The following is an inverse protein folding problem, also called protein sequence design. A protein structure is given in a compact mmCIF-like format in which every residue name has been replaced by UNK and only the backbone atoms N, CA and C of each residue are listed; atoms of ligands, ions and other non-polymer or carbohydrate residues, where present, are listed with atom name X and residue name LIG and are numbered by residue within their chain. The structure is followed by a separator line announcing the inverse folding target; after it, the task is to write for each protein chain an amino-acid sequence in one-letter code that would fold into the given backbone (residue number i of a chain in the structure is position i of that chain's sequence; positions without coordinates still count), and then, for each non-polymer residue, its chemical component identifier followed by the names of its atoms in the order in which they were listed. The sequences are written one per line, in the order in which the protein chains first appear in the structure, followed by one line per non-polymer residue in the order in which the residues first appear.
data_IF_307204268383
#
_entry.id   IF_307204268383
#
_cell.length_a   1.000
_cell.length_b   1.000
_cell.length_c   1.000
_cell.angle_alpha   90.00
_cell.angle_beta   90.00
_cell.angle_gamma   90.00
#
_symmetry.space_group_name_H-M   'P 1'
#
loop_
_entity.id
_entity.type
_entity.pdbx_description
1 polymer ?
#
# COMPACT_ATOMS: atom_id res chain seq x y z
N UNK A 1 -15.91 -0.44 -6.58
CA UNK A 1 -15.54 -2.01 -6.39
C UNK A 1 -15.14 -3.01 -7.67
N UNK A 2 -16.08 -2.83 -9.07
CA UNK A 2 -15.50 -3.47 -9.83
C UNK A 2 -14.21 -3.03 -10.64
N UNK A 3 -13.50 -1.79 -10.46
CA UNK A 3 -11.91 -1.80 -11.02
C UNK A 3 -11.17 -2.26 -10.15
N UNK A 4 -10.99 -2.22 -8.73
CA UNK A 4 -10.28 -2.86 -8.08
C UNK A 4 -9.97 -4.18 -8.02
N UNK A 5 -11.39 -5.06 -8.73
CA UNK A 5 -11.48 -6.63 -8.66
C UNK A 5 -10.32 -6.85 -10.29
N UNK A 6 -10.94 -5.82 -10.96
CA UNK A 6 -9.96 -5.92 -12.52
C UNK A 6 -8.50 -5.69 -12.14
N UNK A 7 -8.41 -4.31 -11.44
CA UNK A 7 -6.57 -4.25 -11.30
C UNK A 7 -5.93 -5.77 -10.82
N UNK A 8 -6.85 -6.18 -9.55
CA UNK A 8 -6.49 -7.25 -8.44
C UNK A 8 -6.25 -8.68 -9.72
N UNK A 9 -6.74 -8.47 -10.57
CA UNK A 9 -7.11 -10.12 -11.65
C UNK A 9 -5.85 -10.01 -12.89
N UNK A 10 -6.18 -8.51 -13.31
CA UNK A 10 -4.74 -8.16 -14.35
C UNK A 10 -3.45 -8.16 -13.53
N UNK A 11 -3.28 -7.71 -12.48
CA UNK A 11 -2.02 -8.07 -11.81
C UNK A 11 -1.35 -9.52 -11.35
N UNK A 12 -2.58 -10.47 -10.44
CA UNK A 12 -2.75 -11.55 -10.21
C UNK A 12 -1.90 -12.14 -11.59
N UNK A 13 -2.75 -11.90 -12.83
CA UNK A 13 -1.93 -12.75 -14.01
C UNK A 13 -0.49 -11.87 -14.42
N UNK A 14 -0.37 -10.58 -14.22
CA UNK A 14 0.93 -10.41 -14.64
C UNK A 14 1.83 -10.40 -13.79
N UNK A 15 1.86 -11.20 -12.01
CA UNK A 15 2.73 -11.15 -11.09
C UNK A 15 3.26 -12.08 -10.39
N UNK A 16 1.34 -13.06 -10.75
CA UNK A 16 1.93 -14.56 -10.21
C UNK A 16 1.86 -15.00 -8.77
N UNK A 17 2.85 -15.48 -8.41
CA UNK A 17 3.30 -15.86 -6.94
C UNK A 17 3.96 -14.73 -6.19
N UNK A 18 4.78 -13.60 -7.14
CA UNK A 18 5.11 -12.57 -6.67
C UNK A 18 4.47 -11.98 -6.03
N UNK A 19 2.57 -11.61 -6.18
CA UNK A 19 1.95 -11.12 -5.23
C UNK A 19 1.65 -11.36 -3.71
N UNK A 20 1.60 -12.62 -3.47
CA UNK A 20 1.56 -13.10 -2.17
C UNK A 20 2.78 -13.36 -1.54
N UNK A 21 3.97 -13.10 -2.09
CA UNK A 21 5.34 -12.72 -1.69
C UNK A 21 5.12 -11.50 -1.01
N UNK A 22 4.65 -10.26 -1.54
CA UNK A 22 4.53 -9.18 -1.54
C UNK A 22 3.62 -9.23 -0.24
N UNK A 23 2.70 -9.41 -0.43
CA UNK A 23 1.11 -9.57 0.85
C UNK A 23 2.06 -9.90 2.02
N UNK A 24 2.46 -11.20 2.21
CA UNK A 24 3.41 -11.84 3.21
C UNK A 24 4.35 -10.78 4.04
N UNK A 25 5.39 -10.16 3.10
CA UNK A 25 6.46 -8.77 3.59
C UNK A 25 5.59 -7.77 4.25
N UNK A 26 4.57 -7.31 3.76
CA UNK A 26 3.60 -6.35 4.23
C UNK A 26 2.82 -6.90 5.34
N UNK A 27 1.99 -7.81 5.24
CA UNK A 27 1.41 -8.18 6.62
C UNK A 27 2.41 -8.77 7.79
N UNK A 28 4.04 -9.25 7.40
CA UNK A 28 4.62 -9.19 8.44
C UNK A 28 5.31 -7.65 8.77
N UNK A 29 5.67 -6.59 8.23
CA UNK A 29 5.84 -5.27 8.65
C UNK A 29 4.75 -4.73 9.43
N UNK A 30 3.44 -5.01 9.06
CA UNK A 30 2.54 -4.28 9.65
C UNK A 30 2.19 -5.15 11.26
N UNK A 31 2.56 -6.48 11.34
CA UNK A 31 2.54 -7.23 12.80
C UNK A 31 3.26 -6.46 13.61
N UNK A 32 4.96 -6.47 13.12
CA UNK A 32 5.92 -5.71 13.75
C UNK A 32 5.41 -4.37 14.27
N UNK A 33 5.24 -3.64 13.03
CA UNK A 33 4.41 -2.07 13.53
C UNK A 33 3.33 -2.42 14.47
N UNK A 34 2.56 -2.86 14.70
CA UNK A 34 1.87 -3.36 15.58
C UNK A 34 2.40 -3.29 16.86
N UNK A 35 2.84 -4.06 17.30
CA UNK A 35 4.30 -4.83 18.40
C UNK A 35 4.79 -3.46 18.77
N UNK A 36 5.54 -2.63 17.96
CA UNK A 36 6.50 -1.47 18.33
C UNK A 36 5.15 -0.74 19.05
N UNK A 37 3.99 -0.07 17.94
CA UNK A 37 3.08 0.94 18.69
C UNK A 37 2.63 0.54 20.00
N UNK A 38 1.90 -0.78 20.09
CA UNK A 38 1.97 -1.73 21.38
C UNK A 38 3.02 -1.52 22.39
N UNK A 39 4.05 -1.33 22.32
CA UNK A 39 5.13 -1.07 22.92
C UNK A 39 5.55 -0.52 23.78
N UNK A 40 4.93 1.46 23.22
CA UNK A 40 4.59 2.57 23.71
C UNK A 40 3.58 2.57 25.31
N UNK A 41 3.03 2.00 25.29
CA UNK A 41 1.98 1.33 26.46
C UNK A 41 2.87 1.50 28.00
N UNK A 42 3.90 0.14 27.93
CA UNK A 42 4.31 -0.22 29.23
C UNK A 42 5.58 0.78 29.37
N UNK A 43 6.24 0.95 28.27
CA UNK A 43 7.16 2.63 28.44
C UNK A 43 6.51 3.86 29.18
N UNK A 44 5.47 4.10 28.41
CA UNK A 44 4.57 5.00 29.43
C UNK A 44 4.16 5.15 30.69
N UNK A 45 3.89 3.78 30.97
CA UNK A 45 3.35 3.65 32.52
C UNK A 45 4.69 3.33 33.20
N UNK A 46 5.93 3.22 32.66
CA UNK A 46 7.56 2.70 33.91
C UNK A 46 7.99 4.33 33.49
N UNK A 47 7.56 5.37 32.58
CA UNK A 47 7.83 6.17 32.29
C UNK A 47 7.26 7.63 33.56
N UNK A 48 6.23 7.06 34.15
CA UNK A 48 5.58 8.02 35.17
C UNK A 48 4.40 8.45 34.86
N UNK A 49 3.86 7.54 33.85
CA UNK A 49 2.14 8.26 33.24
C UNK A 49 1.47 7.78 34.23
N UNK A 50 1.36 6.80 35.33
CA UNK A 50 0.56 5.98 36.14
C UNK A 50 -0.09 4.75 36.09
N UNK A 51 -0.32 3.85 36.93
CA UNK A 51 -0.93 2.65 36.65
C UNK A 51 -2.14 2.78 35.45
N UNK A 52 -2.30 2.58 34.27
CA UNK A 52 -3.36 2.25 33.38
C UNK A 52 -3.44 0.49 33.31
N UNK A 53 -4.32 0.31 34.48
CA UNK A 53 -4.44 -1.09 33.50
C UNK A 53 -5.00 -1.68 31.87
N UNK A 54 -4.50 -2.36 31.26
CA UNK A 54 -4.43 -2.20 29.88
C UNK A 54 -4.23 -3.90 29.81
N UNK A 55 -5.47 -4.67 29.12
CA UNK A 55 -4.99 -5.94 28.92
C UNK A 55 -3.98 -6.14 27.75
N UNK A 56 -3.71 -5.20 27.28
CA UNK A 56 -2.32 -5.57 26.13
C UNK A 56 -0.91 -5.51 27.12
N UNK A 57 -0.74 -4.43 28.44
CA UNK A 57 0.26 -4.72 28.94
C UNK A 57 0.06 -5.84 29.73
N UNK A 58 -0.61 -6.30 30.47
CA UNK A 58 -1.03 -7.53 31.00
C UNK A 58 -0.02 -8.99 30.43
N UNK A 59 -0.53 -8.63 29.32
CA UNK A 59 -0.27 -9.76 27.89
C UNK A 59 1.49 -9.35 27.55
N UNK A 60 1.61 -8.30 27.68
CA UNK A 60 3.56 -7.90 27.48
C UNK A 60 4.04 -8.28 28.48
N UNK A 61 4.23 -8.41 30.00
CA UNK A 61 4.62 -8.79 31.13
C UNK A 61 4.55 -10.35 31.38
N UNK A 62 3.26 -11.16 31.25
CA UNK A 62 3.09 -12.32 30.89
C UNK A 62 4.39 -13.32 30.21
N UNK A 63 4.24 -12.24 29.12
CA UNK A 63 5.50 -12.58 27.85
C UNK A 63 6.88 -12.93 28.50
N UNK A 64 6.73 -11.47 29.24
CA UNK A 64 8.29 -10.81 29.57
C UNK A 64 8.96 -12.41 30.46
N UNK A 65 7.50 -12.48 31.86
CA UNK A 65 7.74 -13.24 32.24
C UNK A 65 7.85 -14.58 31.99
N UNK A 66 7.61 -15.62 31.34
CA UNK A 66 7.37 -16.56 30.63
C UNK A 66 9.10 -16.88 29.98
N UNK A 67 9.58 -15.60 28.90
CA UNK A 67 11.00 -15.62 29.04
C UNK A 67 12.01 -15.25 29.99
N UNK A 68 11.76 -14.68 31.00
CA UNK A 68 12.46 -15.12 32.58
C UNK A 68 13.11 -13.27 32.27
N UNK A 69 12.62 -12.40 31.00
CA UNK A 69 12.78 -11.21 30.63
C UNK A 69 13.00 -10.29 31.75
N UNK A 70 13.63 -9.15 32.08
CA UNK A 70 13.76 -8.14 33.16
C UNK A 70 12.19 -7.30 32.79
N UNK A 71 11.64 -6.77 33.22
CA UNK A 71 10.17 -5.85 32.80
C UNK A 71 10.92 -4.41 33.31
N UNK A 72 11.84 -3.79 32.22
CA UNK A 72 12.48 -2.73 32.46
C UNK A 72 12.34 -1.64 31.51
N UNK A 73 12.05 -0.60 31.87
CA UNK A 73 11.96 0.67 31.08
C UNK A 73 13.08 0.49 29.94
N UNK A 74 14.13 0.11 30.25
CA UNK A 74 15.44 -0.34 29.32
C UNK A 74 15.26 -0.63 28.11
N UNK A 75 14.84 -2.18 28.58
CA UNK A 75 14.32 -3.31 27.77
C UNK A 75 13.33 -3.15 27.06
N UNK A 76 12.20 -2.43 27.40
CA UNK A 76 11.24 -2.20 26.82
C UNK A 76 12.04 -1.18 25.68
N UNK A 77 12.16 -0.12 25.55
CA UNK A 77 12.60 0.85 24.81
C UNK A 77 13.45 0.25 23.63
N UNK A 78 14.60 -1.06 23.99
CA UNK A 78 14.88 -1.88 22.91
C UNK A 78 14.16 -2.37 22.56
N UNK A 79 13.35 -3.05 22.67
CA UNK A 79 12.31 -3.93 21.87
C UNK A 79 11.30 -3.14 20.77
N UNK A 80 11.03 -1.84 21.31
CA UNK A 80 10.46 -0.93 20.77
C UNK A 80 11.44 -0.75 19.27
N UNK A 81 12.76 -0.60 19.90
CA UNK A 81 13.32 -0.50 18.16
C UNK A 81 14.04 -1.21 17.37
N UNK A 82 13.90 -2.54 18.57
CA UNK A 82 14.17 -3.76 17.67
C UNK A 82 12.85 -3.97 16.45
N UNK A 83 11.60 -4.02 17.14
CA UNK A 83 9.94 -3.76 16.40
C UNK A 83 10.38 -2.85 15.03
N UNK A 84 10.47 -1.86 15.13
CA UNK A 84 10.94 -0.73 14.12
C UNK A 84 11.72 -0.69 13.29
N UNK A 85 13.07 -1.23 13.99
CA UNK A 85 13.86 -1.66 12.91
C UNK A 85 13.63 -3.11 11.66
N UNK A 86 13.00 -3.93 12.48
CA UNK A 86 12.39 -5.50 11.46
C UNK A 86 11.56 -4.72 11.05
N UNK A 87 10.06 -3.87 10.74
CA UNK A 87 9.21 -3.61 10.25
C UNK A 87 10.07 -2.57 9.27
N UNK A 88 11.05 -1.93 9.28
CA UNK A 88 11.77 -1.23 8.14
C UNK A 88 12.72 -1.88 7.29
N UNK A 89 12.94 -2.88 7.90
CA UNK A 89 13.88 -4.06 6.76
C UNK A 89 12.52 -4.65 6.09
N UNK A 90 11.33 -5.23 6.22
CA UNK A 90 10.54 -5.51 5.89
C UNK A 90 10.06 -4.49 4.52
N UNK A 91 9.71 -3.55 5.08
CA UNK A 91 9.18 -2.23 4.24
C UNK A 91 10.57 -1.91 3.12
N UNK A 92 11.37 -1.98 3.31
CA UNK A 92 12.46 -1.98 2.35
C UNK A 92 12.76 -3.24 1.30
N UNK A 93 12.53 -4.20 1.75
CA UNK A 93 12.74 -5.65 1.15
C UNK A 93 11.32 -5.23 0.13
N UNK A 94 10.19 -4.49 0.78
CA UNK A 94 9.12 -4.57 0.05
C UNK A 94 9.04 -3.85 -1.24
N UNK A 95 9.81 -2.41 -0.73
CA UNK A 95 9.95 -1.72 -1.93
C UNK A 95 10.61 -1.92 -3.07
N UNK A 96 11.54 -2.45 -2.72
CA UNK A 96 12.70 -3.18 -3.35
C UNK A 96 12.26 -4.05 -4.52
N UNK A 97 11.35 -4.94 -3.82
CA UNK A 97 10.40 -5.71 -5.12
C UNK A 97 9.55 -5.56 -5.32
N UNK A 98 8.94 -4.44 -5.35
CA UNK A 98 7.70 -3.82 -6.19
C UNK A 98 8.86 -2.86 -7.25
N UNK A 99 9.27 -2.54 -6.96
CA UNK A 99 10.66 -1.60 -8.23
C UNK A 99 11.20 -2.74 -9.22
N UNK A 100 11.54 -3.95 -8.30
CA UNK A 100 11.62 -5.32 -9.69
C UNK A 100 10.95 -5.50 -10.13
N UNK A 101 9.95 -5.44 -9.90
CA UNK A 101 8.74 -6.34 -10.58
C UNK A 101 7.86 -4.98 -11.78
N UNK A 102 8.16 -3.71 -11.28
CA UNK A 102 7.75 -2.75 -12.02
C UNK A 102 8.67 -2.63 -13.03
N UNK A 103 9.97 -2.89 -12.66
CA UNK A 103 10.82 -2.67 -13.69
C UNK A 103 10.67 -3.99 -15.09
N UNK A 104 10.40 -5.57 -14.34
CA UNK A 104 10.43 -6.13 -15.07
C UNK A 104 8.79 -6.19 -16.08
N UNK A 105 7.58 -5.82 -15.56
CA UNK A 105 6.99 -5.87 -16.44
C UNK A 105 7.29 -4.40 -17.57
N UNK A 106 7.52 -3.50 -17.40
CA UNK A 106 8.14 -2.61 -18.03
C UNK A 106 8.80 -3.20 -19.44
N UNK A 107 9.51 -3.95 -18.99
CA UNK A 107 10.60 -4.46 -20.42
C UNK A 107 9.45 -5.49 -20.87
N UNK A 108 8.63 -6.02 -20.21
CA UNK A 108 8.24 -7.20 -20.88
C UNK A 108 6.57 -6.87 -21.82
N UNK A 109 6.27 -5.28 -21.60
CA UNK A 109 4.94 -4.73 -21.76
C UNK A 109 6.05 -4.68 -23.38
N UNK A 110 7.22 -3.26 -23.38
CA UNK A 110 7.41 -2.53 -23.97
C UNK A 110 7.97 -3.93 -25.48
N UNK A 111 8.16 -4.60 -24.58
CA UNK A 111 8.96 -6.01 -26.00
C UNK A 111 7.46 -6.21 -26.54
N UNK A 112 6.21 -6.67 -25.77
CA UNK A 112 5.53 -6.96 -26.71
C UNK A 112 5.11 -6.01 -27.51
N UNK A 113 4.51 -4.81 -26.96
CA UNK A 113 3.98 -3.82 -28.18
C UNK A 113 4.86 -3.74 -29.10
N UNK A 114 6.35 -3.51 -29.33
CA UNK A 114 7.48 -3.53 -30.21
C UNK A 114 7.11 -4.44 -31.12
N UNK A 115 7.13 -5.86 -30.44
CA UNK A 115 6.92 -7.25 -31.37
C UNK A 115 5.55 -7.31 -32.01
N UNK A 116 4.30 -7.00 -31.41
CA UNK A 116 3.07 -6.94 -32.45
C UNK A 116 2.90 -6.10 -33.19
N UNK A 117 3.78 -4.59 -32.96
CA UNK A 117 3.47 -3.50 -34.16
C UNK A 117 4.77 -4.35 -35.41
N UNK A 118 5.40 -4.72 -35.13
CA UNK A 118 6.11 -5.17 -36.39
C UNK A 118 5.50 -6.73 -37.11
N UNK A 119 4.89 -7.05 -36.51
CA UNK A 119 3.91 -8.30 -36.85
C UNK A 119 2.73 -8.05 -37.21
N UNK A 120 1.91 -6.60 -37.72
CA UNK A 120 0.97 -6.40 -38.00
C UNK A 120 0.37 -6.21 -39.19
N UNK A 121 -0.62 -6.88 -39.60
CA UNK A 121 -0.92 -6.49 -41.62
C UNK A 121 0.01 -5.35 -41.75
N UNK A 122 0.57 -4.69 -42.40
CA UNK A 122 0.44 -3.46 -43.08
C UNK A 122 -0.97 -2.34 -43.20
N UNK A 123 -2.09 -3.17 -44.05
CA UNK A 123 -3.05 -2.52 -44.25
C UNK A 123 -3.44 -1.54 -42.99
N UNK A 124 -3.29 -2.26 -41.60
CA UNK A 124 -3.78 -2.21 -40.03
C UNK A 124 -2.82 -0.95 -40.23
N UNK A 125 -1.75 -0.94 -40.20
CA UNK A 125 -0.85 -0.04 -40.15
C UNK A 125 -1.20 1.03 -40.77
N UNK A 126 -1.54 1.39 -42.18
CA UNK A 126 -1.56 2.29 -42.67
C UNK A 126 -3.35 3.20 -42.25
N UNK A 127 -3.98 2.50 -41.44
CA UNK A 127 -5.76 2.76 -41.24
C UNK A 127 -5.49 3.96 -39.26
N UNK A 128 -4.25 3.56 -39.19
CA UNK A 128 -3.83 4.09 -37.42
C UNK A 128 -2.71 5.31 -38.19
N UNK A 129 -3.21 6.47 -37.00
CA UNK A 129 -2.03 7.61 -37.19
C UNK A 129 -0.92 7.39 -36.65
N UNK A 130 -0.10 7.54 -37.14
CA UNK A 130 1.46 7.81 -36.67
C UNK A 130 1.66 8.34 -35.25
N UNK A 131 0.63 9.08 -34.25
CA UNK A 131 0.66 9.71 -33.40
C UNK A 131 0.21 8.71 -32.31
N UNK A 132 -0.95 7.79 -32.58
CA UNK A 132 -1.37 6.28 -32.10
C UNK A 132 -0.34 5.37 -32.00
N UNK A 133 0.44 4.99 -32.94
CA UNK A 133 1.42 4.05 -32.73
C UNK A 133 2.58 4.49 -31.95
N UNK A 134 3.18 5.91 -32.01
CA UNK A 134 4.20 6.43 -31.10
C UNK A 134 3.90 6.39 -29.41
N UNK A 135 2.22 6.63 -29.02
CA UNK A 135 1.92 7.06 -28.03
C UNK A 135 1.98 5.49 -27.76
N UNK A 136 1.48 4.81 -28.24
CA UNK A 136 1.88 3.04 -27.66
C UNK A 136 3.09 2.65 -27.51
N UNK A 137 3.97 2.91 -28.05
CA UNK A 137 5.28 2.51 -27.53
C UNK A 137 5.97 3.59 -26.59
N UNK A 138 5.63 4.72 -26.51
CA UNK A 138 6.13 5.21 -25.27
C UNK A 138 5.44 5.58 -23.80
N UNK A 139 4.01 5.74 -23.85
CA UNK A 139 3.44 6.00 -22.94
C UNK A 139 2.43 4.89 -22.54
N UNK A 140 1.90 4.49 -22.61
CA UNK A 140 0.88 3.06 -22.46
C UNK A 140 1.53 1.92 -21.42
N UNK A 141 2.91 1.72 -21.78
CA UNK A 141 3.63 0.54 -21.13
C UNK A 141 3.81 1.34 -19.74
N UNK A 142 4.06 2.80 -19.72
CA UNK A 142 4.62 3.49 -18.62
C UNK A 142 3.43 3.39 -17.84
N UNK A 143 2.17 4.30 -18.76
CA UNK A 143 0.75 4.21 -17.43
C UNK A 143 0.64 2.98 -16.70
N UNK A 144 0.31 1.57 -17.24
CA UNK A 144 0.38 0.61 -16.99
C UNK A 144 1.47 0.15 -15.74
N UNK A 145 2.43 0.39 -15.91
CA UNK A 145 3.60 -0.12 -14.91
C UNK A 145 3.22 1.31 -13.72
N UNK A 146 3.23 2.06 -13.83
CA UNK A 146 2.69 3.48 -13.09
C UNK A 146 1.30 2.82 -11.99
N UNK A 147 0.85 2.38 -12.69
CA UNK A 147 -0.77 1.80 -12.15
C UNK A 147 -0.87 0.59 -11.24
N UNK A 148 1.01 0.03 -11.23
CA UNK A 148 0.84 -1.59 -10.69
C UNK A 148 1.87 -1.20 -9.30
N UNK A 149 2.56 0.09 -9.50
CA UNK A 149 3.18 0.96 -8.08
C UNK A 149 1.75 1.20 -7.64
N UNK A 150 0.85 2.34 -7.65
CA UNK A 150 0.14 2.62 -7.59
C UNK A 150 -0.80 1.61 -6.74
N UNK A 151 -1.53 1.04 -6.97
CA UNK A 151 -2.08 -0.35 -7.08
C UNK A 151 -1.28 -1.41 -5.60
N UNK A 152 -0.57 -1.65 -5.51
CA UNK A 152 0.93 -1.61 -4.77
C UNK A 152 0.63 -0.91 -3.47
N UNK A 153 0.74 0.50 -3.44
CA UNK A 153 0.64 1.22 -2.82
C UNK A 153 -0.49 1.41 -1.84
N UNK A 154 -1.71 0.92 -2.68
CA UNK A 154 -3.17 0.57 -1.95
C UNK A 154 -3.17 0.07 -1.08
N UNK A 155 -2.73 -1.51 -1.55
CA UNK A 155 -2.69 -2.69 -0.72
C UNK A 155 -2.33 -2.32 0.43
N UNK A 156 -0.78 -1.79 0.41
CA UNK A 156 -0.11 -1.47 1.69
C UNK A 156 -0.88 -0.67 2.77
N UNK A 157 -1.32 0.72 2.21
CA UNK A 157 -2.26 0.90 3.18
C UNK A 157 -3.41 0.72 3.22
N UNK A 158 -3.99 0.00 2.45
CA UNK A 158 -5.42 -1.06 3.24
C UNK A 158 -5.28 -1.55 4.60
N UNK A 159 -3.67 -2.15 4.74
CA UNK A 159 -3.04 -3.17 5.71
C UNK A 159 -2.93 -2.64 6.98
N UNK A 160 -2.31 -1.17 6.92
CA UNK A 160 -1.81 -0.55 7.90
C UNK A 160 -2.96 0.02 8.46
N UNK A 161 -4.20 0.45 7.58
CA UNK A 161 -5.35 1.20 7.89
C UNK A 161 -6.27 0.43 8.41
N UNK A 162 -6.13 -1.06 8.43
CA UNK A 162 -6.87 -1.84 9.30
C UNK A 162 -6.16 -1.83 10.19
N UNK A 163 -4.86 -2.24 10.18
CA UNK A 163 -3.99 -2.50 11.82
C UNK A 163 -4.27 -1.18 12.65
N UNK A 164 -4.27 0.08 12.32
CA UNK A 164 -4.64 1.09 13.17
C UNK A 164 -6.22 1.10 13.60
N UNK A 165 -6.93 0.35 13.26
CA UNK A 165 -8.68 0.54 13.19
C UNK A 165 -8.54 -0.96 14.63
N UNK A 166 -7.74 -1.75 14.31
CA UNK A 166 -8.14 -3.57 14.99
C UNK A 166 -7.06 -2.81 16.64
N UNK A 167 -5.97 -2.41 16.64
CA UNK A 167 -4.86 -1.79 17.51
C UNK A 167 -5.97 -1.15 18.61
N UNK A 168 -6.61 0.07 17.96
CA UNK A 168 -7.54 0.81 19.69
C UNK A 168 -8.58 0.55 20.34
N UNK A 169 -9.19 -0.56 19.25
CA UNK A 169 -9.94 -1.55 19.74
C UNK A 169 -9.84 -2.94 20.63
N UNK A 170 -8.51 -3.29 20.10
CA UNK A 170 -7.61 -4.30 21.48
C UNK A 170 -7.29 -3.69 22.52
N UNK A 171 -6.81 -2.24 22.59
CA UNK A 171 -6.31 -1.48 23.51
C UNK A 171 -7.63 -0.98 24.87
N UNK A 172 -8.84 -0.40 24.19
CA UNK A 172 -9.71 0.08 24.65
C UNK A 172 -10.70 0.32 23.89
N UNK A 173 -11.90 0.33 24.39
CA UNK A 173 -13.17 0.21 23.44
C UNK A 173 -13.59 1.82 23.38
N UNK A 174 -13.48 2.50 24.64
CA UNK A 174 -13.66 4.09 24.22
C UNK A 174 -12.37 4.51 23.58
N UNK A 175 -11.35 4.40 24.00
CA UNK A 175 -10.51 5.28 22.64
C UNK A 175 -10.77 4.68 21.15
N UNK A 176 -11.50 3.61 20.36
CA UNK A 176 -11.65 2.98 19.59
C UNK A 176 -12.89 3.72 19.14
N UNK A 177 -13.71 3.97 19.75
CA UNK A 177 -14.63 4.83 19.83
C UNK A 177 -14.32 6.28 19.03
N UNK A 178 -13.51 6.70 19.91
CA UNK A 178 -13.16 8.06 19.94
C UNK A 178 -12.64 8.44 18.61
N UNK A 179 -11.87 7.16 18.00
CA UNK A 179 -10.49 7.23 17.35
C UNK A 179 -11.43 7.26 15.59
N UNK A 180 -12.61 6.44 16.00
CA UNK A 180 -14.21 6.24 14.80
C UNK A 180 -14.62 7.67 14.66
N UNK A 181 -14.86 7.96 15.32
CA UNK A 181 -15.66 9.35 15.70
C UNK A 181 -14.77 10.16 14.69
N UNK A 182 -13.43 10.41 15.12
CA UNK A 182 -12.46 11.05 14.15
C UNK A 182 -11.86 10.97 13.01
N UNK A 183 -12.46 10.07 12.71
CA UNK A 183 -12.19 8.96 10.95
C UNK A 183 -13.49 9.62 10.25
N UNK A 184 -14.95 9.83 10.90
CA UNK A 184 -15.91 9.71 10.08
C UNK A 184 -15.42 10.83 8.96
N UNK A 185 -15.25 12.19 9.65
CA UNK A 185 -15.61 13.61 8.88
C UNK A 185 -14.28 13.34 7.70
N UNK A 186 -13.22 12.98 8.25
CA UNK A 186 -12.19 12.57 7.05
C UNK A 186 -12.52 11.90 6.22
N UNK A 187 -13.57 10.93 5.80
CA UNK A 187 -14.05 9.73 5.25
C UNK A 187 -14.17 10.24 4.44
N UNK A 188 -15.92 11.23 4.90
CA UNK A 188 -17.19 11.92 4.18
C UNK A 188 -16.81 12.77 3.37
N UNK A 189 -15.40 13.80 3.78
CA UNK A 189 -14.72 15.24 2.98
C UNK A 189 -14.01 14.62 1.99
N UNK A 190 -13.34 13.30 1.88
CA UNK A 190 -12.25 12.41 1.18
C UNK A 190 -13.24 11.98 -0.01
N UNK A 191 -14.31 11.55 0.18
CA UNK A 191 -15.69 11.12 -0.61
C UNK A 191 -16.02 11.52 -1.39
N UNK A 192 -16.15 12.95 -1.20
CA UNK A 192 -16.48 14.14 -1.64
C UNK A 192 -15.38 14.87 -2.39
N UNK A 193 -14.19 14.84 -2.30
CA UNK A 193 -13.03 15.37 -2.82
C UNK A 193 -13.08 14.50 -4.29
N UNK A 194 -13.04 12.84 -3.98
CA UNK A 194 -12.97 11.83 -4.69
C UNK A 194 -13.86 11.69 -6.02
N UNK A 195 -15.23 12.04 -6.24
CA UNK A 195 -15.91 12.35 -7.12
C UNK A 195 -15.48 13.27 -7.76
N UNK A 196 -15.78 14.41 -7.54
CA UNK A 196 -14.80 15.86 -7.59
C UNK A 196 -13.62 15.03 -8.73
N UNK A 197 -12.90 14.72 -8.26
CA UNK A 197 -11.49 14.72 -8.94
C UNK A 197 -12.22 13.45 -10.02
N UNK A 198 -12.80 12.02 -9.63
CA UNK A 198 -13.29 11.76 -10.92
C UNK A 198 -13.67 12.16 -12.03
N UNK A 199 -14.71 13.28 -11.43
CA UNK A 199 -15.65 14.16 -12.88
C UNK A 199 -14.73 15.11 -13.49
N UNK A 200 -13.72 15.55 -12.87
CA UNK A 200 -12.59 16.22 -13.66
C UNK A 200 -11.30 15.68 -14.24
N UNK A 201 -10.83 14.63 -14.05
CA UNK A 201 -9.87 13.38 -14.57
C UNK A 201 -11.16 12.97 -16.10
N UNK A 202 -12.36 12.77 -16.38
CA UNK A 202 -13.11 12.32 -17.22
C UNK A 202 -12.80 13.47 -18.50
N UNK A 203 -13.27 14.71 -17.42
CA UNK A 203 -13.40 16.68 -18.53
C UNK A 203 -12.06 16.53 -18.87
N UNK A 204 -11.11 16.12 -18.65
CA UNK A 204 -9.65 16.22 -18.74
C UNK A 204 -9.24 15.15 -20.05
N UNK A 205 -9.41 14.20 -19.22
CA UNK A 205 -9.27 12.97 -20.79
C UNK A 205 -9.87 13.38 -22.21
N UNK A 206 -11.12 13.51 -22.30
CA UNK A 206 -11.87 13.87 -23.22
C UNK A 206 -11.63 15.65 -23.81
N UNK A 207 -10.79 16.33 -22.93
CA UNK A 207 -10.62 17.73 -23.58
C UNK A 207 -9.03 17.32 -24.16
N UNK A 208 -8.35 16.66 -23.58
CA UNK A 208 -6.81 16.60 -24.18
C UNK A 208 -6.65 15.53 -25.49
N UNK A 209 -7.82 14.70 -25.73
CA UNK A 209 -8.09 13.96 -26.74
C UNK A 209 -8.45 14.73 -28.01
N UNK A 210 -9.59 15.85 -27.53
CA UNK A 210 -9.74 16.74 -29.01
C UNK A 210 -8.81 18.06 -29.03
N UNK A 211 -7.61 18.17 -28.02
CA UNK A 211 -6.86 19.27 -28.29
C UNK A 211 -5.55 18.29 -29.76
N UNK A 212 -5.71 16.86 -29.36
CA UNK A 212 -4.81 16.36 -29.71
C UNK A 212 -4.87 16.31 -31.49
N UNK A 213 -6.47 16.02 -31.87
CA UNK A 213 -6.89 16.29 -33.02
C UNK A 213 -6.66 17.03 -34.01
N UNK A 214 -6.45 18.60 -32.66
CA UNK A 214 -6.30 19.98 -34.09
C UNK A 214 -4.60 19.48 -34.24
N UNK A 215 -3.80 19.12 -33.54
CA UNK A 215 -2.63 18.91 -34.09
C UNK A 215 -2.09 17.79 -35.21
#
# INVERSE_FOLDING_TARGET
MKTFTIFFRLFYRLAGRKLFFLLSMMFAAAMFEGLGVTMLLPILQKGGAGELENPVTDGISALFEAFNIEYSLVILLLFLILFFLIRSIFLIIHGAYVAKIQADLLVKLRYEIVSKIFKAKYQYLLQKETGYLNNAITVEFQNVSFAFKMFASVLIKTVFSALYLILPLMMNFMVAVLVGIMILPVVLIMRRINRRVIDYSVRTSSQSAGLQSFL
#
